data_IF_674308371546
#
_entry.id   IF_674308371546
#
_cell.length_a   1.000
_cell.length_b   1.000
_cell.length_c   1.000
_cell.angle_alpha   90.00
_cell.angle_beta   90.00
_cell.angle_gamma   90.00
#
_symmetry.space_group_name_H-M   'P 1'
#
loop_
_entity.id
_entity.type
_entity.pdbx_description
1 polymer ?
#
# COMPACT_ATOMS: atom_id res chain seq x y z
N UNK A 1 -40.40 44.57 -7.43
CA UNK A 1 -40.94 43.34 -7.98
C UNK A 1 -40.32 42.53 -9.15
N UNK A 2 -39.28 41.50 -8.70
CA UNK A 2 -39.06 40.58 -8.35
C UNK A 2 -37.69 39.87 -7.93
N UNK A 3 -37.93 39.54 -7.21
CA UNK A 3 -36.83 39.02 -5.78
C UNK A 3 -37.36 37.53 -5.78
N UNK A 4 -36.61 36.36 -6.61
CA UNK A 4 -36.64 35.25 -6.47
C UNK A 4 -36.15 34.35 -7.71
N UNK A 5 -35.76 33.52 -6.71
CA UNK A 5 -34.96 31.87 -7.66
C UNK A 5 -33.16 31.92 -8.07
N UNK A 6 -32.26 32.33 -7.32
CA UNK A 6 -30.94 32.21 -7.36
C UNK A 6 -30.44 30.70 -6.58
N UNK A 7 -31.92 30.54 -5.85
CA UNK A 7 -31.34 29.41 -4.83
C UNK A 7 -31.35 27.94 -4.58
N UNK A 8 -31.60 27.72 -5.97
CA UNK A 8 -32.58 26.11 -6.10
C UNK A 8 -31.68 25.43 -7.12
N UNK A 9 -30.34 25.55 -8.10
CA UNK A 9 -29.51 25.00 -8.46
C UNK A 9 -28.51 24.50 -7.91
N UNK A 10 -28.23 24.69 -6.74
CA UNK A 10 -26.78 24.36 -5.84
C UNK A 10 -27.10 22.87 -5.25
N UNK A 11 -28.26 23.04 -5.25
CA UNK A 11 -27.95 21.66 -4.50
C UNK A 11 -27.83 20.15 -5.26
N UNK A 12 -27.99 20.12 -6.43
CA UNK A 12 -27.99 18.95 -7.07
C UNK A 12 -26.01 18.28 -7.16
N UNK A 13 -24.88 19.27 -7.47
CA UNK A 13 -23.99 19.44 -7.35
C UNK A 13 -23.13 18.43 -6.15
N UNK A 14 -23.78 18.83 -5.00
CA UNK A 14 -23.20 18.13 -3.73
C UNK A 14 -23.82 16.74 -3.61
N UNK A 15 -24.05 15.86 -4.02
CA UNK A 15 -24.55 14.44 -4.27
C UNK A 15 -23.67 13.67 -4.92
N UNK A 16 -22.61 14.00 -6.20
CA UNK A 16 -22.01 13.20 -6.65
C UNK A 16 -20.28 13.41 -6.07
N UNK A 17 -20.54 13.43 -4.87
CA UNK A 17 -18.96 12.68 -4.02
C UNK A 17 -19.33 11.83 -3.04
N UNK A 18 -19.82 10.63 -3.80
CA UNK A 18 -20.85 9.68 -2.97
C UNK A 18 -19.71 8.00 -3.67
N UNK A 19 -18.20 8.13 -2.52
CA UNK A 19 -17.77 7.04 -2.66
C UNK A 19 -17.10 6.04 -3.49
N UNK A 20 -16.47 6.15 -4.40
CA UNK A 20 -16.22 4.55 -5.25
C UNK A 20 -15.03 3.96 -3.73
N UNK A 21 -15.96 3.57 -3.27
CA UNK A 21 -15.51 1.96 -2.41
C UNK A 21 -15.65 1.54 -3.54
N UNK A 22 -14.38 1.26 -4.12
CA UNK A 22 -13.60 0.02 -4.53
C UNK A 22 -13.92 -1.26 -3.61
N UNK A 23 -14.49 -2.28 -4.10
CA UNK A 23 -14.54 -3.38 -3.13
C UNK A 23 -13.65 -4.52 -4.19
N UNK A 24 -13.11 -5.24 -3.14
CA UNK A 24 -11.90 -6.27 -3.06
C UNK A 24 -12.45 -6.82 -4.30
N UNK A 25 -11.94 -7.92 -5.21
CA UNK A 25 -12.30 -8.65 -5.83
C UNK A 25 -12.78 -10.08 -5.22
N UNK A 26 -14.33 -10.54 -5.45
CA UNK A 26 -14.35 -11.93 -5.04
C UNK A 26 -13.58 -12.86 -4.85
N UNK A 27 -12.99 -12.94 -5.89
CA UNK A 27 -11.95 -14.02 -6.68
C UNK A 27 -11.00 -13.73 -7.50
N UNK A 28 -9.83 -13.72 -7.25
CA UNK A 28 -8.86 -13.87 -8.70
C UNK A 28 -8.36 -15.00 -9.23
N UNK A 29 -8.84 -14.43 -10.76
CA UNK A 29 -8.58 -15.72 -11.97
C UNK A 29 -7.34 -16.25 -11.59
N UNK A 30 -7.16 -17.92 -11.33
CA UNK A 30 -6.37 -18.76 -11.33
C UNK A 30 -5.60 -18.93 -12.93
N UNK A 31 -6.00 -18.53 -13.64
CA UNK A 31 -5.04 -17.83 -14.94
C UNK A 31 -4.23 -16.49 -14.67
N UNK A 32 -4.57 -16.02 -13.91
CA UNK A 32 -3.47 -14.85 -13.92
C UNK A 32 -2.01 -15.54 -13.55
N UNK A 33 -1.71 -14.55 -14.70
CA UNK A 33 0.08 -14.66 -14.39
C UNK A 33 0.67 -13.82 -13.54
N UNK A 34 2.15 -13.70 -13.19
CA UNK A 34 2.64 -13.24 -12.47
C UNK A 34 2.43 -11.64 -12.50
N UNK A 35 3.12 -11.47 -13.70
CA UNK A 35 2.93 -9.50 -13.28
C UNK A 35 1.33 -9.13 -13.65
N UNK A 36 0.59 -9.47 -13.43
CA UNK A 36 -0.95 -9.08 -13.27
C UNK A 36 -0.99 -8.88 -11.83
N UNK A 37 -0.77 -9.61 -10.75
CA UNK A 37 -0.94 -9.17 -9.75
C UNK A 37 -0.27 -7.58 -9.37
N UNK A 38 1.25 -7.38 -9.68
CA UNK A 38 2.13 -6.30 -9.33
C UNK A 38 1.03 -4.90 -10.83
N UNK A 39 0.76 -5.51 -11.60
CA UNK A 39 -0.07 -4.47 -12.26
C UNK A 39 -1.30 -4.01 -11.66
N UNK A 40 -2.24 -4.66 -11.60
CA UNK A 40 -3.67 -4.74 -10.78
C UNK A 40 -3.43 -4.11 -8.95
N UNK A 41 -2.18 -4.54 -8.72
CA UNK A 41 -2.06 -4.01 -7.11
C UNK A 41 -1.22 -2.12 -7.64
N UNK A 42 -0.77 -1.90 -8.47
CA UNK A 42 -0.30 -0.86 -8.45
C UNK A 42 -1.31 0.15 -8.97
N UNK A 43 -1.88 -0.28 -10.19
CA UNK A 43 -3.50 0.36 -10.11
C UNK A 43 -4.37 0.88 -9.21
N UNK A 44 -4.60 -0.17 -8.14
CA UNK A 44 -5.19 0.52 -7.08
C UNK A 44 -4.37 1.14 -5.97
N UNK A 45 -3.30 1.30 -6.17
CA UNK A 45 -2.15 1.92 -5.30
C UNK A 45 -2.50 3.17 -5.96
N UNK A 46 -2.69 3.43 -7.19
CA UNK A 46 -2.62 4.90 -7.71
C UNK A 46 -4.11 5.47 -7.79
N UNK A 47 -5.12 4.65 -7.24
CA UNK A 47 -6.11 4.69 -7.11
C UNK A 47 -6.52 5.00 -5.92
N UNK A 48 -5.75 4.82 -5.00
CA UNK A 48 -5.58 4.78 -3.38
C UNK A 48 -6.67 3.72 -3.03
N UNK A 49 -6.68 2.72 -3.73
CA UNK A 49 -8.25 1.40 -3.34
C UNK A 49 -6.94 0.54 -2.65
N UNK A 50 -6.51 0.69 -1.58
CA UNK A 50 -5.35 0.35 -0.87
C UNK A 50 -5.71 -1.02 -0.17
N UNK A 51 -6.98 -1.33 0.21
CA UNK A 51 -7.39 -2.81 0.44
C UNK A 51 -7.12 -3.54 -0.70
N UNK A 52 -7.58 -3.46 -2.20
CA UNK A 52 -7.43 -3.97 -3.33
C UNK A 52 -6.44 -4.24 -3.87
N UNK A 53 -4.81 -3.02 -3.42
CA UNK A 53 -3.75 -3.20 -3.89
C UNK A 53 -3.37 -4.18 -2.87
N UNK A 54 -3.58 -4.54 -1.27
CA UNK A 54 -2.79 -5.19 -0.36
C UNK A 54 -3.53 -6.88 -0.34
N UNK A 55 -4.93 -7.21 -1.36
CA UNK A 55 -5.47 -8.63 -2.11
C UNK A 55 -4.42 -9.22 -2.85
N UNK A 56 -4.01 -8.28 -3.85
CA UNK A 56 -3.41 -8.64 -4.65
C UNK A 56 -1.75 -8.96 -4.18
N UNK A 57 -1.60 -8.60 -3.38
CA UNK A 57 0.04 -8.84 -2.94
C UNK A 57 -0.03 -9.75 -1.86
N UNK A 58 -1.20 -10.03 -1.21
CA UNK A 58 -1.71 -11.18 -0.36
C UNK A 58 -1.87 -12.47 -1.20
N UNK A 59 -2.43 -12.00 -2.31
CA UNK A 59 -2.51 -13.54 -3.24
C UNK A 59 -1.23 -13.39 -3.97
N UNK A 60 -0.40 -13.05 -4.33
CA UNK A 60 0.73 -13.10 -5.07
C UNK A 60 1.73 -13.82 -4.09
N UNK A 61 2.14 -13.34 -2.88
CA UNK A 61 2.87 -13.99 -1.71
C UNK A 61 2.37 -15.47 -1.94
N UNK A 62 1.25 -15.74 -1.92
CA UNK A 62 0.78 -17.33 -1.51
C UNK A 62 1.05 -18.35 -2.42
N UNK A 63 0.87 -17.57 -3.82
CA UNK A 63 0.82 -18.46 -5.29
C UNK A 63 1.97 -18.42 -5.93
N UNK A 64 3.49 -17.43 -5.62
CA UNK A 64 4.48 -17.42 -6.15
C UNK A 64 5.55 -17.08 -4.59
N UNK A 65 5.56 -18.40 -3.84
CA UNK A 65 6.47 -18.04 -2.67
C UNK A 65 7.82 -18.29 -2.92
N UNK A 66 8.28 -19.30 -4.37
CA UNK A 66 9.56 -19.16 -4.28
C UNK A 66 10.30 -18.11 -5.68
N UNK A 67 9.46 -17.04 -5.48
CA UNK A 67 9.98 -15.65 -6.33
C UNK A 67 10.35 -14.99 -5.78
N UNK A 68 11.56 -15.36 -5.01
CA UNK A 68 12.26 -14.33 -3.99
C UNK A 68 12.72 -13.14 -4.30
N UNK A 69 12.74 -12.23 -5.27
CA UNK A 69 13.26 -10.89 -5.63
C UNK A 69 11.55 -10.36 -5.88
N UNK A 70 10.69 -11.11 -6.04
CA UNK A 70 8.93 -10.72 -6.02
C UNK A 70 8.53 -10.73 -4.67
N UNK A 71 8.31 -11.65 -4.21
CA UNK A 71 8.17 -10.87 -2.85
C UNK A 71 8.33 -10.55 -1.56
N UNK A 72 9.78 -10.24 -1.89
CA UNK A 72 10.50 -9.42 -1.06
C UNK A 72 9.54 -7.77 -1.28
N UNK A 73 9.35 -7.60 -2.40
CA UNK A 73 8.86 -6.62 -3.20
C UNK A 73 7.20 -6.39 -3.34
N UNK A 74 6.74 -7.46 -2.98
CA UNK A 74 5.28 -7.61 -2.62
C UNK A 74 5.16 -7.00 -1.11
N UNK A 75 6.30 -7.90 -0.08
CA UNK A 75 5.87 -7.57 1.12
C UNK A 75 6.56 -5.93 1.40
N UNK A 76 7.71 -5.71 0.83
CA UNK A 76 7.84 -4.01 0.76
C UNK A 76 6.79 -3.16 0.29
N UNK A 77 5.79 -3.29 -0.38
CA UNK A 77 4.56 -3.05 -0.61
C UNK A 77 3.54 -3.03 0.07
N UNK A 78 3.17 -3.76 0.99
CA UNK A 78 2.36 -3.65 1.99
C UNK A 78 2.55 -2.98 2.80
N UNK A 79 3.93 -3.38 3.25
CA UNK A 79 4.44 -2.19 4.60
C UNK A 79 4.03 -0.92 3.94
N UNK A 80 4.34 -0.32 3.01
CA UNK A 80 4.25 1.00 2.45
C UNK A 80 3.13 1.21 2.36
N UNK A 81 1.68 0.59 2.29
CA UNK A 81 0.56 0.60 2.09
C UNK A 81 0.07 1.03 3.38
N UNK A 82 0.08 0.69 4.39
CA UNK A 82 0.38 0.60 5.88
C UNK A 82 0.47 2.34 6.50
N UNK A 83 2.14 2.71 5.79
CA UNK A 83 2.82 3.85 5.83
C UNK A 83 1.58 4.81 5.31
N UNK A 84 1.08 4.75 3.83
CA UNK A 84 0.69 5.25 3.46
C UNK A 84 -0.83 6.44 4.52
N UNK A 85 -1.54 4.51 4.69
CA UNK A 85 -3.13 4.58 5.72
C UNK A 85 -2.69 5.22 7.04
N UNK A 86 -1.52 6.07 7.18
CA UNK A 86 -1.09 6.39 8.34
C UNK A 86 -1.18 4.96 10.07
N UNK A 87 -0.83 3.72 9.56
CA UNK A 87 -1.15 2.79 10.50
C UNK A 87 0.44 2.23 10.95
N UNK A 88 1.04 3.42 11.56
CA UNK A 88 2.61 3.62 11.08
C UNK A 88 3.24 2.36 12.38
N UNK A 89 2.97 1.96 13.06
CA UNK A 89 3.28 1.26 14.38
C UNK A 89 3.01 -0.30 13.71
N UNK A 90 1.80 -0.81 12.43
CA UNK A 90 1.85 -2.23 11.91
C UNK A 90 2.95 -1.95 10.69
N UNK A 91 2.85 -0.48 10.29
CA UNK A 91 3.81 -0.06 8.74
C UNK A 91 5.09 -0.99 9.53
N UNK A 92 5.72 -0.22 10.66
CA UNK A 92 7.62 -0.80 11.03
C UNK A 92 7.16 -1.98 11.29
N UNK A 93 6.70 -2.60 11.82
CA UNK A 93 6.68 -3.70 12.47
C UNK A 93 6.93 -4.43 10.63
N UNK A 94 6.12 -4.28 9.68
CA UNK A 94 6.57 -5.40 8.34
C UNK A 94 7.55 -4.66 7.70
N UNK A 95 8.00 -3.43 7.47
CA UNK A 95 9.12 -3.03 7.35
C UNK A 95 10.46 -3.47 8.25
N UNK A 96 10.72 -4.09 9.38
CA UNK A 96 11.46 -4.68 10.34
C UNK A 96 11.38 -6.30 9.84
N UNK A 97 10.22 -7.03 9.20
CA UNK A 97 9.92 -8.25 8.50
C UNK A 97 11.06 -8.36 7.35
N UNK A 98 10.70 -7.38 6.64
CA UNK A 98 11.45 -6.97 5.36
C UNK A 98 13.35 -7.06 5.43
N UNK A 99 13.04 -6.13 6.67
CA UNK A 99 14.87 -5.92 6.91
C UNK A 99 15.47 -7.50 7.40
N UNK A 100 14.50 -8.36 8.10
CA UNK A 100 15.16 -9.37 9.19
C UNK A 100 15.28 -10.65 8.19
N UNK A 101 14.31 -10.10 6.72
CA UNK A 101 14.89 -11.28 5.86
C UNK A 101 15.99 -10.94 4.93
N UNK A 102 16.90 -9.78 4.75
CA UNK A 102 17.83 -9.32 4.07
C UNK A 102 18.72 -9.72 4.88
N UNK A 103 19.01 -10.18 6.36
CA UNK A 103 19.90 -10.87 7.19
C UNK A 103 19.79 -11.85 7.77
N UNK A 104 18.50 -13.15 7.34
CA UNK A 104 18.61 -13.66 8.06
C UNK A 104 17.66 -14.87 6.93
N UNK A 105 17.33 -14.50 5.59
CA UNK A 105 17.74 -15.58 4.44
C UNK A 105 18.44 -16.17 3.86
N UNK A 106 18.36 -17.39 3.76
CA UNK A 106 18.99 -17.94 2.72
C UNK A 106 19.42 -17.52 1.46
N UNK A 107 17.79 -16.66 1.28
CA UNK A 107 17.82 -16.34 -0.22
C UNK A 107 18.07 -14.87 -0.66
N UNK A 108 18.62 -14.37 1.05
CA UNK A 108 18.57 -12.80 0.69
C UNK A 108 19.74 -12.22 -0.30
N UNK A 109 20.78 -13.03 -1.09
CA UNK A 109 21.71 -12.76 -2.13
C UNK A 109 20.49 -12.41 -2.91
N UNK A 110 19.23 -13.09 -3.58
CA UNK A 110 18.42 -12.82 -4.73
C UNK A 110 17.50 -11.40 -4.35
N UNK A 111 17.55 -10.77 -3.44
CA UNK A 111 16.54 -9.97 -2.99
C UNK A 111 17.26 -8.12 -3.84
N UNK A 112 16.57 -7.42 -4.32
CA UNK A 112 17.03 -6.53 -5.11
C UNK A 112 17.12 -5.57 -3.65
N UNK A 113 18.80 -4.66 -3.53
CA UNK A 113 18.94 -3.79 -2.77
C UNK A 113 18.48 -3.14 -2.35
N UNK A 114 17.58 -2.25 -3.04
CA UNK A 114 16.84 -1.05 -3.18
C UNK A 114 15.56 -1.26 -2.12
N UNK A 115 15.04 -2.13 -2.29
CA UNK A 115 14.06 -2.70 -0.66
C UNK A 115 14.55 -2.26 0.59
N UNK A 116 15.51 -2.85 0.77
CA UNK A 116 16.54 -2.80 1.83
C UNK A 116 16.74 -1.50 2.37
N UNK A 117 17.06 -0.65 1.62
CA UNK A 117 17.42 1.25 1.60
C UNK A 117 16.42 2.12 1.67
N UNK A 118 15.20 1.45 1.04
CA UNK A 118 13.98 1.79 1.11
C UNK A 118 12.79 2.12 2.47
N UNK A 119 13.11 0.75 2.87
CA UNK A 119 12.38 0.51 4.64
C UNK A 119 13.28 0.53 5.07
N UNK A 120 14.71 1.12 5.25
CA UNK A 120 15.51 1.86 6.19
C UNK A 120 15.08 3.22 6.18
N UNK A 121 14.89 3.60 5.50
CA UNK A 121 14.48 5.10 4.90
C UNK A 121 13.05 5.52 5.58
N UNK A 122 12.37 4.70 5.34
CA UNK A 122 10.76 4.73 5.89
C UNK A 122 10.95 4.23 6.78
N UNK A 123 11.27 3.76 8.21
CA UNK A 123 11.64 3.78 9.25
C UNK A 123 12.00 4.10 9.80
N UNK A 124 13.19 5.13 9.67
CA UNK A 124 13.56 7.15 10.23
C UNK A 124 12.18 7.62 10.12
N UNK A 125 11.45 8.04 8.77
CA UNK A 125 10.63 8.76 8.72
C UNK A 125 9.23 8.51 9.98
N UNK A 126 9.01 6.67 9.68
CA UNK A 126 8.16 6.58 10.78
C UNK A 126 8.17 7.17 12.14
N UNK A 127 9.48 6.94 12.73
CA UNK A 127 9.78 6.64 13.91
C UNK A 127 10.18 8.54 14.13
N UNK A 128 10.07 9.12 13.39
CA UNK A 128 9.63 10.63 13.56
C UNK A 128 8.03 11.10 13.67
N UNK A 129 7.37 10.21 12.99
CA UNK A 129 6.17 10.45 13.39
C UNK A 129 5.29 10.20 14.53
N UNK A 130 6.21 8.93 15.23
CA UNK A 130 5.60 8.09 16.37
C UNK A 130 6.29 8.54 17.45
N UNK A 131 7.49 9.50 17.28
CA UNK A 131 7.93 10.07 18.70
C UNK A 131 8.54 11.35 17.95
N UNK A 132 7.64 12.33 17.89
CA UNK A 132 7.70 14.16 17.20
C UNK A 132 8.87 14.77 18.41
N UNK A 133 9.29 14.34 19.70
CA UNK A 133 9.97 15.08 20.34
C UNK A 133 11.20 15.55 20.59
N UNK A 134 11.68 14.37 20.09
CA UNK A 134 13.40 13.55 19.90
C UNK A 134 14.01 15.09 18.48
N UNK A 135 13.20 15.84 17.85
CA UNK A 135 13.47 16.74 17.01
C UNK A 135 13.94 18.26 17.66
N UNK A 136 13.80 18.24 19.04
CA UNK A 136 14.51 19.48 19.76
C UNK A 136 15.87 19.69 20.39
N UNK A 137 16.45 18.43 20.23
CA UNK A 137 17.96 18.08 21.00
C UNK A 137 19.31 18.64 20.33
#
# INVERSE_FOLDING_TARGET
MNKIKCSLVLLPVLVLLLNSCASVPAEIDASYHEEVFFKNAQEAMDANQYNVALYYYEVYLVRYPENHDKTIAAEYEKALIYYKTKDYDYSKALFEQVLDRYENSPFAIMFPERYKILSEKILLQIDEKLNPKKKNK
#
